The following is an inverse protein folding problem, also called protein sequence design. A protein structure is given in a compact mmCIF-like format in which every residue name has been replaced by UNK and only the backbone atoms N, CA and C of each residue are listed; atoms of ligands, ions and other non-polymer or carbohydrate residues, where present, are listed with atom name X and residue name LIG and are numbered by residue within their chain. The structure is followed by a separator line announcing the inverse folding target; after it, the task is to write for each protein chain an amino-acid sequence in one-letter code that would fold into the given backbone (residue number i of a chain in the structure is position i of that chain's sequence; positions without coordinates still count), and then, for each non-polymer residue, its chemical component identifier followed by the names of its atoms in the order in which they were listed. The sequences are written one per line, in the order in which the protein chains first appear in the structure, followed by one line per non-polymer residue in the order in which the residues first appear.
data_IF_150178908875
#
_entry.id   IF_150178908875
#
_cell.length_a   1.000
_cell.length_b   1.000
_cell.length_c   1.000
_cell.angle_alpha   90.00
_cell.angle_beta   90.00
_cell.angle_gamma   90.00
#
_symmetry.space_group_name_H-M   'P 1'
#
loop_
_entity.id
_entity.type
_entity.pdbx_description
1 polymer ?
#
# COMPACT_ATOMS: atom_id res chain seq x y z
N UNK A 1 -22.29 13.12 23.81
CA UNK A 1 -21.88 12.07 23.45
C UNK A 1 -20.94 11.86 23.35
N UNK A 2 -20.32 10.51 24.13
CA UNK A 2 -19.42 9.27 24.43
C UNK A 2 -18.44 9.12 23.61
N UNK A 3 -16.37 9.62 23.96
CA UNK A 3 -15.91 9.58 22.34
C UNK A 3 -15.87 8.08 21.85
N UNK A 4 -17.03 7.07 22.91
CA UNK A 4 -16.84 6.13 22.56
C UNK A 4 -17.88 5.56 21.38
N UNK A 5 -18.97 6.66 21.54
CA UNK A 5 -19.85 6.20 20.59
C UNK A 5 -19.65 6.88 18.67
N UNK A 6 -18.70 7.78 19.42
CA UNK A 6 -17.49 8.57 17.73
C UNK A 6 -16.46 7.51 17.36
N UNK A 7 -16.19 6.45 18.15
CA UNK A 7 -14.89 5.76 18.00
C UNK A 7 -16.38 4.15 17.10
N UNK A 8 -16.93 3.99 17.46
CA UNK A 8 -17.80 3.10 16.99
C UNK A 8 -18.26 3.79 15.29
N UNK A 9 -18.64 4.34 15.75
CA UNK A 9 -19.50 5.33 14.75
C UNK A 9 -18.24 5.40 13.53
N UNK A 10 -17.14 5.80 13.71
CA UNK A 10 -15.74 6.03 13.07
C UNK A 10 -15.74 4.25 12.05
N UNK A 11 -15.74 2.97 13.22
CA UNK A 11 -15.53 1.85 12.85
C UNK A 11 -16.53 1.56 12.20
N UNK A 12 -17.98 1.67 11.73
CA UNK A 12 -18.85 1.37 11.32
C UNK A 12 -18.85 2.00 9.83
N UNK A 13 -18.48 3.24 9.78
CA UNK A 13 -18.05 3.73 8.84
C UNK A 13 -17.44 3.23 8.15
N UNK A 14 -15.98 3.03 8.72
CA UNK A 14 -15.15 2.30 7.76
C UNK A 14 -15.39 1.00 7.36
N UNK A 15 -15.96 0.15 8.02
CA UNK A 15 -16.66 -0.69 6.83
C UNK A 15 -17.57 -0.94 6.07
N UNK A 16 -17.96 0.94 5.93
CA UNK A 16 -18.53 1.53 4.81
C UNK A 16 -18.50 1.74 3.73
N UNK A 17 -16.76 2.47 3.98
CA UNK A 17 -15.83 3.23 3.33
C UNK A 17 -14.94 1.95 2.78
N UNK A 18 -15.06 2.46 1.86
CA UNK A 18 -14.58 2.13 0.41
C UNK A 18 -12.72 1.81 0.20
N UNK A 19 -12.07 2.13 1.09
CA UNK A 19 -10.79 1.46 1.02
C UNK A 19 -10.02 1.17 2.37
N UNK A 20 -9.42 0.49 2.81
CA UNK A 20 -8.47 0.52 3.97
C UNK A 20 -7.42 1.15 4.37
N UNK A 21 -6.62 1.08 5.60
CA UNK A 21 -5.87 2.06 5.53
C UNK A 21 -4.40 1.24 4.66
N UNK A 22 -3.48 2.38 4.03
CA UNK A 22 -2.88 1.58 3.49
C UNK A 22 -1.51 0.71 4.60
N UNK A 23 -1.46 -0.44 3.73
CA UNK A 23 -0.16 -1.55 4.58
C UNK A 23 1.39 -1.07 4.43
N UNK A 24 2.26 -1.85 4.71
CA UNK A 24 3.80 -1.41 4.48
C UNK A 24 4.28 -3.06 5.15
N UNK A 25 4.93 -3.65 3.59
CA UNK A 25 5.60 -5.23 4.23
C UNK A 25 6.99 -5.06 3.15
N UNK A 26 7.38 -5.36 4.01
CA UNK A 26 8.81 -6.24 3.11
C UNK A 26 9.98 -5.64 4.13
N UNK A 27 11.43 -5.13 3.60
CA UNK A 27 13.05 -4.79 4.18
C UNK A 27 13.11 -3.65 4.33
N UNK A 28 14.00 -3.08 4.99
CA UNK A 28 14.78 -1.95 4.62
C UNK A 28 16.38 -2.13 5.18
N UNK A 29 17.24 -1.13 4.68
CA UNK A 29 18.61 -1.88 5.00
C UNK A 29 19.16 -1.43 6.47
N UNK A 30 18.30 -0.79 6.92
CA UNK A 30 18.69 -0.86 8.58
C UNK A 30 18.19 -1.70 9.25
N UNK A 31 17.21 -2.84 8.87
CA UNK A 31 16.42 -3.80 9.55
C UNK A 31 16.79 -5.36 9.20
N UNK A 32 17.22 -5.84 10.16
CA UNK A 32 17.33 -7.41 10.19
C UNK A 32 16.65 -8.51 9.30
N UNK A 33 14.97 -7.88 10.12
CA UNK A 33 13.60 -8.75 9.52
C UNK A 33 12.73 -7.98 8.68
N UNK A 34 11.67 -8.42 8.68
CA UNK A 34 10.11 -8.14 7.81
C UNK A 34 9.84 -6.62 8.49
N UNK A 35 9.94 -5.53 8.40
CA UNK A 35 8.95 -4.37 8.68
C UNK A 35 7.21 -4.74 8.14
N UNK A 36 6.57 -4.59 9.10
CA UNK A 36 5.05 -4.37 9.07
C UNK A 36 4.58 -3.47 9.70
N UNK A 37 3.23 -2.73 8.31
CA UNK A 37 2.71 -1.77 9.36
C UNK A 37 1.27 -2.17 8.87
N UNK A 38 0.18 -2.58 9.79
CA UNK A 38 -1.35 -2.49 9.17
C UNK A 38 -1.34 -3.94 8.01
N UNK A 39 -0.25 -4.86 8.67
CA UNK A 39 -0.68 -5.89 7.82
C UNK A 39 -0.87 -7.22 8.68
N UNK A 40 -2.12 -7.91 8.44
CA UNK A 40 -2.64 -8.95 8.76
C UNK A 40 -1.54 -10.09 8.83
N UNK A 41 -1.98 -11.05 9.55
CA UNK A 41 -1.12 -12.25 9.55
C UNK A 41 -1.12 -13.19 7.71
N UNK A 42 -2.18 -13.38 7.57
CA UNK A 42 -2.33 -13.92 6.06
C UNK A 42 -2.12 -13.24 5.17
N UNK A 43 -2.43 -11.34 5.27
CA UNK A 43 -1.35 -10.83 4.48
C UNK A 43 0.09 -10.95 4.39
N UNK A 44 0.41 -11.06 5.35
CA UNK A 44 2.25 -11.55 5.93
C UNK A 44 2.71 -12.85 4.77
N UNK A 45 1.71 -14.36 5.00
CA UNK A 45 2.19 -15.24 4.64
C UNK A 45 1.74 -15.43 2.97
N UNK A 46 1.20 -14.12 2.84
CA UNK A 46 0.80 -14.42 1.48
C UNK A 46 2.27 -13.41 0.59
N UNK A 47 2.68 -12.26 1.09
CA UNK A 47 4.19 -11.84 0.65
C UNK A 47 5.07 -12.37 0.76
N UNK A 48 4.94 -13.21 1.89
CA UNK A 48 6.48 -14.35 2.21
C UNK A 48 6.65 -15.21 0.80
N UNK A 49 5.41 -16.13 0.86
CA UNK A 49 5.04 -17.01 -0.39
C UNK A 49 5.31 -16.52 -1.79
N UNK A 50 4.71 -15.29 -1.94
CA UNK A 50 5.42 -14.44 -3.21
C UNK A 50 6.34 -14.16 -3.69
N UNK A 51 6.91 -13.37 -2.69
CA UNK A 51 8.36 -13.25 -3.18
C UNK A 51 9.33 -14.55 -3.29
N UNK A 52 9.11 -15.73 -2.31
CA UNK A 52 9.75 -17.25 -2.45
C UNK A 52 9.55 -17.14 -3.96
N UNK A 53 8.44 -17.43 -4.72
CA UNK A 53 7.68 -18.14 -5.75
C UNK A 53 8.40 -16.64 -6.96
N UNK A 54 7.91 -15.80 -6.94
CA UNK A 54 8.35 -14.64 -7.74
C UNK A 54 9.11 -13.50 -7.71
N UNK A 55 10.02 -13.26 -6.84
CA UNK A 55 11.11 -11.95 -6.51
C UNK A 55 12.17 -12.55 -6.60
N UNK A 56 12.28 -13.89 -5.99
CA UNK A 56 14.07 -14.29 -6.12
C UNK A 56 13.93 -14.86 -7.50
N UNK A 57 13.11 -15.21 -8.08
CA UNK A 57 13.07 -16.02 -9.36
C UNK A 57 13.20 -15.58 -10.70
N UNK A 58 13.54 -13.99 -10.53
CA UNK A 58 13.89 -12.70 -11.49
C UNK A 58 14.88 -12.81 -11.55
N UNK A 59 15.33 -12.49 -13.08
CA UNK A 59 17.04 -12.66 -13.84
C UNK A 59 17.86 -11.29 -12.76
N UNK A 60 16.71 -10.01 -12.63
CA UNK A 60 17.22 -8.75 -12.13
C UNK A 60 15.89 -8.22 -10.95
N UNK A 61 16.22 -7.66 -10.07
CA UNK A 61 15.31 -6.46 -9.49
C UNK A 61 14.74 -5.13 -9.87
N UNK A 62 13.70 -4.95 -10.47
CA UNK A 62 13.37 -3.48 -10.98
C UNK A 62 13.85 -2.51 -10.27
N UNK A 63 15.00 -2.11 -11.18
CA UNK A 63 15.57 -0.43 -10.43
C UNK A 63 14.50 0.75 -10.04
N UNK A 64 13.53 0.83 -10.36
CA UNK A 64 12.06 1.69 -10.39
C UNK A 64 10.94 0.92 -9.38
N UNK A 65 10.38 1.03 -8.42
CA UNK A 65 9.18 1.01 -7.81
C UNK A 65 8.18 1.02 -9.12
N UNK A 66 7.45 -0.14 -9.18
CA UNK A 66 6.48 -0.96 -10.06
C UNK A 66 5.00 -1.11 -9.00
N UNK A 67 3.97 0.06 -10.25
CA UNK A 67 2.95 -0.17 -9.19
C UNK A 67 1.72 -1.50 -9.87
N UNK A 68 0.95 -1.61 -8.84
CA UNK A 68 0.58 -3.24 -9.54
C UNK A 68 -1.13 -2.58 -8.98
N UNK A 69 -2.08 -3.93 -9.56
CA UNK A 69 -3.15 -3.80 -9.03
C UNK A 69 -3.68 -5.47 -9.39
N UNK A 70 -3.89 -6.15 -8.34
CA UNK A 70 -4.58 -7.56 -8.21
C UNK A 70 -5.90 -7.22 -8.13
N UNK A 71 -6.72 -8.10 -9.10
CA UNK A 71 -8.49 -8.32 -9.06
C UNK A 71 -8.92 -9.07 -7.97
N UNK A 72 -10.27 -8.74 -7.29
CA UNK A 72 -10.79 -9.62 -6.47
C UNK A 72 -10.33 -10.89 -6.62
N UNK A 73 -10.32 -12.07 -5.99
CA UNK A 73 -9.95 -13.22 -5.51
C UNK A 73 -8.32 -13.70 -6.28
N UNK A 74 -7.90 -12.88 -6.53
CA UNK A 74 -6.10 -12.94 -6.87
C UNK A 74 -5.54 -13.10 -5.73
N UNK A 75 -5.71 -13.23 -4.56
CA UNK A 75 -5.07 -12.92 -3.09
C UNK A 75 -6.34 -13.55 -2.50
N UNK A 76 -5.57 -14.40 -1.06
CA UNK A 76 -6.38 -15.24 -0.25
C UNK A 76 -6.96 -13.87 0.44
N UNK A 77 -6.78 -12.98 0.97
CA UNK A 77 -7.27 -12.03 1.98
C UNK A 77 -8.09 -11.27 1.35
N UNK A 78 -7.99 -11.14 0.61
CA UNK A 78 -8.92 -9.90 -0.50
C UNK A 78 -10.26 -10.69 -1.41
N UNK A 79 -10.88 -11.05 -1.42
CA UNK A 79 -11.79 -12.20 -2.27
C UNK A 79 -12.72 -11.03 -3.05
N UNK A 80 -13.34 -9.87 -1.91
CA UNK A 80 -14.23 -9.37 -2.62
C UNK A 80 -13.60 -8.13 -2.98
N UNK A 81 -12.51 -7.88 -2.73
CA UNK A 81 -11.53 -6.08 -2.68
C UNK A 81 -10.60 -6.15 -3.89
N UNK A 82 -10.29 -4.74 -4.78
CA UNK A 82 -8.80 -4.83 -5.55
C UNK A 82 -7.79 -4.86 -4.46
N UNK A 83 -6.62 -5.57 -4.75
CA UNK A 83 -5.28 -5.22 -3.51
C UNK A 83 -4.70 -4.12 -4.82
N UNK A 84 -4.40 -3.20 -4.62
CA UNK A 84 -3.48 -1.63 -4.87
C UNK A 84 -2.38 -1.78 -4.60
N UNK A 85 -0.85 -1.24 -4.66
CA UNK A 85 0.20 -1.13 -4.58
C UNK A 85 1.02 -0.84 -5.28
N UNK A 86 2.24 -0.29 -4.41
CA UNK A 86 3.63 -0.14 -5.48
C UNK A 86 4.28 -1.18 -4.51
N UNK A 87 5.28 -1.80 -5.60
CA UNK A 87 6.77 -2.75 -5.21
C UNK A 87 7.82 -2.11 -5.54
N UNK A 88 8.60 -1.81 -4.58
CA UNK A 88 10.67 -1.40 -4.96
C UNK A 88 11.24 -2.76 -4.48
N UNK A 89 12.53 -2.98 -5.12
CA UNK A 89 13.91 -2.97 -4.66
C UNK A 89 14.26 -2.94 -3.55
N UNK A 90 13.83 -3.47 -2.68
CA UNK A 90 15.00 -2.89 -1.30
C UNK A 90 15.92 -4.51 -1.13
N UNK A 91 16.34 -4.60 0.65
CA UNK A 91 17.48 -5.13 1.05
C UNK A 91 17.52 -4.93 2.42
N UNK A 92 18.03 -6.34 2.88
CA UNK A 92 17.73 -6.16 5.02
C UNK A 92 19.16 -5.77 4.93
N UNK A 93 19.48 -5.59 6.45
CA UNK A 93 20.63 -4.89 6.95
C UNK A 93 21.72 -6.18 6.59
N UNK A 94 22.01 -6.96 5.92
CA UNK A 94 23.05 -8.02 5.56
C UNK A 94 23.16 -7.93 3.94
N UNK A 95 22.30 -7.10 3.45
CA UNK A 95 22.39 -7.17 1.78
C UNK A 95 21.49 -8.33 1.17
N UNK A 96 20.51 -9.21 1.88
CA UNK A 96 19.25 -9.78 0.95
C UNK A 96 18.46 -9.22 0.67
N UNK A 97 18.11 -9.47 -0.70
CA UNK A 97 17.61 -8.62 -1.66
C UNK A 97 15.90 -9.42 -1.21
N UNK A 98 15.29 -8.22 -1.22
CA UNK A 98 13.87 -8.37 -0.73
C UNK A 98 12.77 -7.03 -0.77
N UNK A 99 11.34 -7.38 -1.75
CA UNK A 99 11.04 -6.41 -1.67
C UNK A 99 10.46 -5.20 -0.74
N UNK A 100 9.81 -3.94 -0.70
CA UNK A 100 9.17 -3.16 0.10
C UNK A 100 8.32 -3.07 -0.71
N UNK A 101 6.89 -3.54 0.10
CA UNK A 101 5.37 -3.14 -0.43
C UNK A 101 4.70 -2.29 0.12
N UNK A 102 4.02 -1.58 -0.55
CA UNK A 102 2.97 -0.68 -0.07
C UNK A 102 2.00 -0.61 -0.80
N UNK A 103 0.62 -1.11 0.07
CA UNK A 103 -0.31 -1.48 -0.33
C UNK A 103 -2.00 -1.61 -0.13
N UNK A 104 -2.93 -1.64 -0.36
CA UNK A 104 -3.70 -1.23 0.20
C UNK A 104 -5.07 -1.96 -0.44
N UNK A 105 -5.99 -2.65 0.33
CA UNK A 105 -7.37 -3.26 0.05
C UNK A 105 -8.27 -2.18 -0.76
N UNK A 106 -8.83 -2.44 -1.77
CA UNK A 106 -9.79 -1.24 -2.43
C UNK A 106 -10.93 -2.00 -2.71
N UNK A 107 -12.52 -0.93 -2.41
CA UNK A 107 -13.82 -2.16 -2.88
C UNK A 107 -13.67 -1.67 -4.62
N UNK A 108 -14.75 -2.44 -5.38
CA UNK A 108 -15.12 -2.44 -6.65
C UNK A 108 -15.54 -0.70 -6.80
N UNK A 109 -16.41 -0.39 -5.69
CA UNK A 109 -16.70 1.15 -5.93
C UNK A 109 -15.66 2.38 -6.02
N UNK A 110 -14.58 1.94 -5.45
CA UNK A 110 -13.24 2.93 -5.23
C UNK A 110 -12.45 2.78 -6.29
N UNK A 111 -12.26 1.58 -6.64
CA UNK A 111 -11.47 1.25 -7.84
C UNK A 111 -12.33 2.09 -8.88
N UNK A 112 -13.62 1.72 -9.29
CA UNK A 112 -14.28 2.61 -10.62
C UNK A 112 -13.97 3.83 -10.49
N UNK A 113 -13.72 4.52 -9.62
CA UNK A 113 -13.35 6.10 -9.30
C UNK A 113 -12.09 6.52 -9.49
N UNK A 114 -11.55 5.30 -9.05
CA UNK A 114 -9.88 5.59 -9.45
C UNK A 114 -9.39 4.88 -10.93
N UNK A 115 -10.07 4.44 -11.29
CA UNK A 115 -9.52 4.16 -12.90
C UNK A 115 -9.63 5.02 -13.83
N UNK A 116 -10.32 5.95 -14.08
CA UNK A 116 -9.93 7.14 -14.63
C UNK A 116 -9.10 7.69 -14.81
N UNK A 117 -8.37 7.70 -13.65
CA UNK A 117 -7.61 8.43 -13.43
C UNK A 117 -6.12 8.00 -13.80
N UNK A 118 -6.16 6.74 -13.56
CA UNK A 118 -5.00 6.05 -14.30
C UNK A 118 -4.71 5.84 -15.51
N UNK A 119 -5.72 6.32 -16.38
CA UNK A 119 -5.27 6.02 -17.91
C UNK A 119 -4.52 7.56 -18.16
N UNK A 120 -5.03 8.49 -17.46
CA UNK A 120 -4.81 9.95 -18.10
C UNK A 120 -3.09 9.79 -17.65
N UNK A 121 -2.27 10.07 -18.66
CA UNK A 121 -1.00 9.29 -18.03
C UNK A 121 -0.19 10.96 -17.72
N UNK A 122 -1.11 12.60 -17.90
CA UNK A 122 -0.62 13.35 -17.68
C UNK A 122 -0.15 13.91 -16.33
N UNK A 123 1.40 14.28 -16.59
CA UNK A 123 2.32 14.79 -15.29
C UNK A 123 1.05 15.44 -14.01
N UNK A 124 0.49 16.32 -14.46
CA UNK A 124 -0.40 16.90 -13.45
C UNK A 124 -1.77 16.18 -13.19
N UNK A 125 -1.89 14.86 -13.40
CA UNK A 125 -2.74 14.37 -13.10
C UNK A 125 -2.07 12.66 -11.92
N UNK A 126 -0.66 12.82 -12.19
CA UNK A 126 0.14 11.96 -11.76
C UNK A 126 0.41 12.29 -9.83
N UNK A 127 0.39 13.45 -9.81
CA UNK A 127 0.69 14.41 -8.79
C UNK A 127 -0.79 14.27 -7.55
N UNK A 128 -1.76 13.51 -8.42
CA UNK A 128 -2.92 13.38 -7.46
C UNK A 128 -3.30 11.71 -7.13
N UNK A 129 -2.30 11.36 -7.89
CA UNK A 129 -2.46 9.74 -7.31
C UNK A 129 -1.67 9.65 -6.23
N UNK A 130 -2.47 8.17 -5.59
CA UNK A 130 -1.92 8.00 -4.29
C UNK A 130 -0.69 6.99 -4.97
N UNK A 131 -0.94 6.11 -5.65
CA UNK A 131 0.36 4.96 -6.40
C UNK A 131 1.53 5.57 -6.74
N UNK A 132 1.37 7.43 -7.05
CA UNK A 132 2.62 7.88 -7.54
C UNK A 132 3.80 7.94 -6.34
N UNK A 133 2.63 8.84 -5.58
CA UNK A 133 3.40 9.29 -4.44
C UNK A 133 4.15 8.09 -3.36
N UNK A 134 3.36 6.72 -3.04
CA UNK A 134 3.82 5.79 -2.94
C UNK A 134 4.83 5.24 -3.47
N UNK A 135 5.18 5.54 -4.68
CA UNK A 135 6.51 4.76 -5.30
C UNK A 135 7.16 5.95 -5.33
N UNK A 136 7.32 6.99 -5.40
CA UNK A 136 8.48 8.32 -4.69
C UNK A 136 8.76 7.70 -3.19
N UNK A 137 7.77 7.58 -1.90
CA UNK A 137 8.20 7.02 -0.91
C UNK A 137 9.13 5.60 -0.83
N UNK A 138 8.88 4.66 -1.60
CA UNK A 138 9.33 3.65 -1.37
C UNK A 138 10.63 3.59 -2.09
N UNK A 139 11.06 4.49 -3.44
CA UNK A 139 12.12 4.65 -3.76
C UNK A 139 12.82 5.43 -2.91
N UNK A 140 12.55 6.23 -2.24
CA UNK A 140 13.77 7.11 -1.03
C UNK A 140 13.88 6.51 0.57
N UNK A 141 12.41 5.55 0.61
CA UNK A 141 12.76 4.41 1.75
C UNK A 141 14.50 3.65 1.45
N UNK A 142 14.54 2.81 0.50
CA UNK A 142 16.04 2.50 0.56
C UNK A 142 17.32 3.59 0.67
N UNK A 143 17.23 4.55 0.52
CA UNK A 143 18.49 5.94 0.96
C UNK A 143 17.88 6.52 2.76
N UNK A 144 16.62 6.46 2.83
CA UNK A 144 16.97 6.71 4.47
C UNK A 144 16.53 6.10 5.17
N UNK A 145 16.27 4.81 4.51
CA UNK A 145 16.23 3.54 5.85
C UNK A 145 15.49 3.80 7.43
N UNK A 146 14.93 4.62 7.26
CA UNK A 146 13.67 5.03 8.09
C UNK A 146 12.78 4.37 8.25
N UNK A 147 11.99 3.54 9.18
CA UNK A 147 10.79 3.20 9.09
C UNK A 147 9.82 3.81 9.89
N UNK A 148 10.05 4.40 11.19
CA UNK A 148 9.09 5.00 11.33
C UNK A 148 8.85 6.69 10.37
N UNK A 149 9.72 7.11 9.19
CA UNK A 149 9.37 8.22 8.72
C UNK A 149 8.50 7.65 6.81
N UNK A 150 9.14 6.54 6.80
CA UNK A 150 8.47 5.72 6.02
C UNK A 150 7.13 5.75 6.25
N UNK A 151 6.67 5.37 7.37
CA UNK A 151 5.69 5.21 8.00
C UNK A 151 4.54 6.57 8.01
N UNK A 152 4.87 7.34 8.99
CA UNK A 152 4.65 8.80 8.48
C UNK A 152 3.97 9.45 7.41
N UNK A 153 5.12 9.36 6.41
CA UNK A 153 4.69 9.42 4.76
C UNK A 153 3.44 8.71 3.99
N UNK A 154 3.80 7.36 4.48
CA UNK A 154 2.57 6.48 4.03
C UNK A 154 1.27 7.22 4.57
N UNK A 155 1.13 7.16 5.78
CA UNK A 155 -0.26 7.82 6.85
C UNK A 155 -0.52 9.06 6.05
N UNK A 156 0.68 10.35 6.17
CA UNK A 156 0.44 11.83 5.56
C UNK A 156 -0.57 11.57 4.24
N UNK A 157 0.18 10.74 3.25
CA UNK A 157 -0.43 10.70 1.92
C UNK A 157 -2.00 9.99 1.77
N UNK A 158 -1.96 8.82 3.08
CA UNK A 158 -3.00 8.52 2.61
C UNK A 158 -4.22 9.45 3.43
N UNK A 159 -3.96 10.02 4.45
CA UNK A 159 -4.62 11.56 5.23
C UNK A 159 -4.84 12.17 4.11
N UNK A 160 -4.59 12.65 3.68
CA UNK A 160 -4.42 13.80 2.20
C UNK A 160 -5.45 13.04 1.00
N UNK A 161 -5.92 11.96 1.27
CA UNK A 161 -7.03 11.17 0.47
C UNK A 161 -8.06 10.48 1.21
N UNK A 162 -8.31 11.04 2.12
CA UNK A 162 -9.53 10.69 3.22
C UNK A 162 -10.46 11.50 2.92
N UNK A 163 -10.36 12.83 3.01
CA UNK A 163 -11.40 13.92 2.78
C UNK A 163 -11.69 13.88 1.96
N UNK A 164 -11.67 13.30 0.62
CA UNK A 164 -12.13 13.22 -0.57
C UNK A 164 -12.95 12.30 -0.75
N UNK A 165 -13.12 10.99 0.25
CA UNK A 165 -13.77 9.99 0.51
C UNK A 165 -15.37 10.64 1.08
N UNK A 166 -15.49 11.58 2.26
CA UNK A 166 -16.27 11.99 2.82
C UNK A 166 -17.15 13.04 2.09
N UNK A 167 -16.59 13.68 1.26
CA UNK A 167 -16.79 14.95 0.63
C UNK A 167 -18.73 14.08 -0.46
N UNK A 168 -18.01 12.88 -0.66
CA UNK A 168 -19.21 11.97 -1.49
C UNK A 168 -20.56 11.78 -1.31
N UNK A 169 -20.39 11.78 -0.15
CA UNK A 169 -21.47 11.14 1.23
C UNK A 169 -22.44 12.61 1.21
N UNK A 170 -22.49 13.69 0.81
CA UNK A 170 -23.21 14.82 1.88
C UNK A 170 -24.04 15.00 0.23
#
# INVERSE_FOLDING_TARGET
MSLNALHFVKRGLTHMCVAHEPSVWGKLPTHGDYIRHNVSHEQTEFWLQWTSDYWHRRPSSPNIPVAFIFPPRTTPFAADCFVQGVIAASEDKVGRSCPLVIFQEVTHREMSRLWPLQIDMSIEKHGRHMLYWWARIAAHAKASADFHKLIELVDLIWQSYEPSFLEVLG
#
